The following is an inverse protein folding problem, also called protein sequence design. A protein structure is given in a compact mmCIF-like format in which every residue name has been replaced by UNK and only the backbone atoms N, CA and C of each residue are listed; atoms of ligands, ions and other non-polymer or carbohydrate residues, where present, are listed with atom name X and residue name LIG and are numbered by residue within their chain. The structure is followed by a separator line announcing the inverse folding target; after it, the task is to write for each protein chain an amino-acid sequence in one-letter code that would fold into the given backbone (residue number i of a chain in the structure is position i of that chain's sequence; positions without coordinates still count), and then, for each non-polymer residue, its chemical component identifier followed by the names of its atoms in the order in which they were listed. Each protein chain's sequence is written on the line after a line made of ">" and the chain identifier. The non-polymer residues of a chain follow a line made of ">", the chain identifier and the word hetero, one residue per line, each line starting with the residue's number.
data_IF_460718345271
#
_entry.id   IF_460718345271
#
_cell.length_a   1.000
_cell.length_b   1.000
_cell.length_c   1.000
_cell.angle_alpha   90.00
_cell.angle_beta   90.00
_cell.angle_gamma   90.00
#
_symmetry.space_group_name_H-M   'P 1'
#
loop_
_entity.id
_entity.type
_entity.pdbx_description
1 polymer ?
#
# COMPACT_ATOMS: atom_id res chain seq x y z
N UNK A 1 -8.41 0.00 -22.93
CA UNK A 1 -7.07 -0.45 -22.14
C UNK A 1 -7.82 -1.62 -21.30
N UNK A 2 -7.82 -2.70 -21.38
CA UNK A 2 -7.91 -3.56 -20.69
C UNK A 2 -6.77 -4.21 -20.25
N UNK A 3 -6.43 -3.65 -18.84
CA UNK A 3 -5.03 -4.00 -18.35
C UNK A 3 -4.26 -5.53 -18.88
N UNK A 4 -3.28 -5.51 -18.78
CA UNK A 4 -2.55 -6.25 -19.42
C UNK A 4 -2.18 -7.30 -17.90
N UNK A 5 -2.83 -6.99 -16.96
CA UNK A 5 -3.15 -8.41 -15.83
C UNK A 5 -4.53 -8.57 -15.60
N UNK A 6 -5.64 -8.45 -16.74
CA UNK A 6 -7.16 -9.01 -16.55
C UNK A 6 -6.82 -9.99 -17.94
N UNK A 7 -6.20 -9.89 -19.00
CA UNK A 7 -6.20 -10.22 -20.20
C UNK A 7 -5.72 -12.06 -20.31
N UNK A 8 -7.08 -12.58 -20.42
CA UNK A 8 -6.61 -14.38 -20.71
C UNK A 8 -5.85 -14.78 -21.85
N UNK A 9 -5.11 -13.86 -22.93
CA UNK A 9 -5.06 -14.56 -23.94
C UNK A 9 -3.89 -15.37 -23.88
N UNK A 10 -3.62 -16.45 -24.21
CA UNK A 10 -2.91 -17.42 -24.49
C UNK A 10 -1.31 -17.46 -25.04
N UNK A 11 -1.30 -16.00 -25.94
CA UNK A 11 -0.30 -15.69 -26.83
C UNK A 11 0.71 -14.61 -25.42
N UNK A 12 0.17 -14.01 -24.97
CA UNK A 12 0.74 -13.25 -23.60
C UNK A 12 1.57 -14.34 -22.44
N UNK A 13 2.66 -14.05 -22.78
CA UNK A 13 3.33 -14.98 -21.53
C UNK A 13 3.72 -13.74 -19.87
N UNK A 14 3.71 -13.92 -18.98
CA UNK A 14 3.85 -13.40 -17.94
C UNK A 14 5.16 -14.17 -16.55
N UNK A 15 6.18 -13.15 -17.12
CA UNK A 15 6.95 -13.75 -16.02
C UNK A 15 6.95 -12.58 -14.44
N UNK A 16 7.58 -13.77 -13.28
CA UNK A 16 7.85 -13.38 -12.13
C UNK A 16 9.16 -12.08 -12.53
N UNK A 17 9.24 -10.93 -11.94
CA UNK A 17 10.87 -10.35 -11.92
C UNK A 17 11.15 -10.41 -10.12
N UNK A 18 10.39 -9.60 -9.72
CA UNK A 18 10.89 -9.49 -7.78
C UNK A 18 10.00 -8.80 -7.67
N UNK A 19 9.67 -9.11 -6.22
CA UNK A 19 8.67 -7.81 -5.33
C UNK A 19 9.56 -7.06 -4.54
N UNK A 20 9.05 -5.94 -4.29
CA UNK A 20 9.40 -4.79 -3.15
C UNK A 20 8.57 -4.71 -2.04
N UNK A 21 9.43 -4.34 -0.99
CA UNK A 21 8.52 -4.24 0.78
C UNK A 21 9.12 -3.25 1.11
N UNK A 22 7.98 -1.89 1.09
CA UNK A 22 8.36 -0.76 2.00
C UNK A 22 7.63 -0.73 3.05
N UNK A 23 8.47 -0.64 4.54
CA UNK A 23 7.94 -0.47 5.54
C UNK A 23 8.03 0.95 5.74
N UNK A 24 7.25 1.96 5.94
CA UNK A 24 7.28 2.87 6.44
C UNK A 24 7.02 3.22 7.99
N UNK A 25 7.30 3.62 8.81
CA UNK A 25 7.01 3.98 10.17
C UNK A 25 6.92 5.85 10.52
N UNK A 26 6.05 6.04 11.21
CA UNK A 26 6.14 7.19 11.79
C UNK A 26 6.04 7.92 13.37
N UNK A 27 6.64 8.86 13.79
CA UNK A 27 6.35 8.93 15.54
C UNK A 27 4.93 9.03 15.83
N UNK A 28 4.56 9.42 17.04
CA UNK A 28 3.21 9.32 17.78
C UNK A 28 2.05 10.55 16.55
N UNK A 29 2.64 11.25 16.83
CA UNK A 29 2.11 12.75 16.43
C UNK A 29 1.15 12.35 14.59
N UNK A 30 2.32 11.20 14.10
CA UNK A 30 1.60 11.38 13.19
C UNK A 30 0.31 9.82 13.11
N UNK A 31 0.03 9.43 14.25
CA UNK A 31 -0.49 8.06 14.31
C UNK A 31 -2.11 9.25 14.81
N UNK A 32 -1.88 10.20 15.79
CA UNK A 32 -2.85 11.38 16.51
C UNK A 32 -3.17 12.06 15.35
N UNK A 33 -2.90 12.03 14.32
CA UNK A 33 -3.14 13.02 13.32
C UNK A 33 -4.30 11.91 12.53
N UNK A 34 -4.03 10.88 12.29
CA UNK A 34 -4.66 9.83 11.24
C UNK A 34 -6.02 9.54 12.04
N UNK A 35 -5.65 8.75 13.32
CA UNK A 35 -6.97 9.14 14.24
C UNK A 35 -7.60 10.12 14.36
N UNK A 36 -7.45 11.65 14.32
CA UNK A 36 -8.67 12.44 14.23
C UNK A 36 -9.28 12.40 13.32
N UNK A 37 -8.26 11.97 11.83
CA UNK A 37 -8.73 12.61 10.69
C UNK A 37 -9.78 11.10 10.65
N UNK A 38 -9.27 10.43 10.60
CA UNK A 38 -10.28 9.01 10.70
C UNK A 38 -11.65 8.78 11.52
N UNK A 39 -11.77 9.27 12.64
CA UNK A 39 -12.62 9.33 13.90
C UNK A 39 -13.95 10.43 13.45
N UNK A 40 -13.33 11.63 12.81
CA UNK A 40 -14.34 12.47 12.17
C UNK A 40 -15.00 12.09 10.80
N UNK A 41 -14.44 11.44 10.03
CA UNK A 41 -14.81 10.57 8.62
C UNK A 41 -15.89 10.05 8.92
N UNK A 42 -16.19 9.03 9.71
CA UNK A 42 -16.92 7.96 9.76
C UNK A 42 -18.35 8.17 10.28
N UNK A 43 -18.62 9.15 10.91
CA UNK A 43 -19.94 9.24 11.65
C UNK A 43 -20.63 10.90 11.35
N UNK A 44 -20.05 12.15 11.12
CA UNK A 44 -20.53 12.79 11.06
C UNK A 44 -19.93 14.18 10.60
N UNK A 45 -20.24 14.11 8.61
CA UNK A 45 -20.07 15.00 7.51
C UNK A 45 -20.11 16.33 7.95
N UNK A 46 -20.50 17.08 9.09
CA UNK A 46 -21.32 18.12 9.32
C UNK A 46 -20.40 19.53 9.99
N UNK A 47 -19.47 18.68 10.46
CA UNK A 47 -18.88 19.72 11.32
C UNK A 47 -17.18 20.18 10.82
N UNK A 48 -16.77 21.69 11.55
CA UNK A 48 -15.15 21.79 10.94
C UNK A 48 -14.57 20.62 11.33
N UNK A 49 -13.58 20.23 10.01
CA UNK A 49 -12.60 19.05 10.23
C UNK A 49 -11.55 19.55 11.47
N UNK A 50 -11.16 19.17 12.46
CA UNK A 50 -10.47 19.06 13.76
C UNK A 50 -9.18 19.14 12.64
N UNK A 51 -7.86 20.29 12.74
CA UNK A 51 -6.77 20.56 12.39
C UNK A 51 -5.81 20.19 13.97
N UNK A 52 -5.19 18.73 13.86
CA UNK A 52 -3.90 18.65 14.46
C UNK A 52 -2.77 19.18 13.78
N UNK A 53 -2.37 19.98 14.99
CA UNK A 53 -0.88 20.71 14.79
C UNK A 53 -0.29 20.43 16.11
N UNK A 54 1.09 20.43 16.37
CA UNK A 54 2.20 20.23 17.11
C UNK A 54 3.06 21.54 17.27
N UNK A 55 2.95 21.99 15.82
CA UNK A 55 3.56 23.78 16.15
C UNK A 55 3.14 24.46 17.00
N UNK A 56 4.13 25.36 17.56
CA UNK A 56 3.98 26.31 18.07
C UNK A 56 3.29 27.39 17.67
N UNK A 57 2.92 29.00 18.40
CA UNK A 57 2.93 29.98 17.86
C UNK A 57 2.01 29.96 16.46
N UNK A 58 0.94 29.32 16.87
CA UNK A 58 -0.18 28.70 15.98
C UNK A 58 0.29 28.50 14.63
N UNK A 59 1.62 28.05 14.14
CA UNK A 59 1.60 27.02 12.83
C UNK A 59 0.66 26.16 12.80
N UNK A 60 0.56 25.96 11.65
CA UNK A 60 -0.39 24.87 11.28
C UNK A 60 0.82 23.68 10.37
N UNK A 61 0.45 22.40 11.15
CA UNK A 61 1.26 21.10 10.79
C UNK A 61 1.60 20.26 11.72
N UNK A 62 2.29 19.05 11.19
CA UNK A 62 2.50 18.29 11.83
C UNK A 62 4.53 18.11 11.78
N UNK A 63 5.16 18.36 13.27
CA UNK A 63 6.54 18.01 13.04
C UNK A 63 6.55 16.56 13.57
N UNK A 64 7.10 15.95 12.96
CA UNK A 64 7.26 14.47 13.45
C UNK A 64 8.59 13.81 12.50
N UNK A 65 9.30 12.56 12.94
CA UNK A 65 10.32 11.72 12.62
C UNK A 65 9.61 10.63 11.46
N UNK A 66 10.02 10.44 10.88
CA UNK A 66 9.55 8.75 10.32
C UNK A 66 10.76 7.89 10.00
N UNK A 67 10.53 6.74 9.77
CA UNK A 67 11.23 5.67 8.74
C UNK A 67 10.91 4.82 8.22
N UNK A 68 12.02 4.57 6.91
CA UNK A 68 11.75 3.73 6.27
C UNK A 68 12.40 2.76 5.59
N UNK A 69 12.08 1.62 5.83
CA UNK A 69 13.12 0.00 5.23
C UNK A 69 12.18 0.03 3.93
N UNK A 70 12.84 -0.12 2.76
CA UNK A 70 12.79 -1.05 2.10
C UNK A 70 13.53 -2.11 1.44
N UNK A 71 13.01 -3.01 1.48
CA UNK A 71 13.77 -4.30 0.42
C UNK A 71 13.14 -4.60 -0.33
N UNK A 72 14.05 -4.87 -1.66
CA UNK A 72 13.81 -4.70 -3.07
C UNK A 72 14.22 -6.11 -3.32
N UNK A 73 13.97 -6.66 -4.47
CA UNK A 73 14.43 -7.69 -5.00
C UNK A 73 13.96 -9.13 -4.48
N UNK A 74 12.92 -8.72 -3.64
CA UNK A 74 12.25 -10.44 -2.96
C UNK A 74 12.38 -11.19 -3.82
N UNK A 75 12.21 -12.44 -3.95
CA UNK A 75 12.42 -13.38 -5.07
C UNK A 75 10.94 -14.44 -3.94
N UNK A 76 10.45 -14.81 -4.72
CA UNK A 76 9.06 -15.88 -4.45
C UNK A 76 10.23 -17.21 -4.58
N UNK A 77 9.26 -18.25 -3.51
CA UNK A 77 9.74 -19.45 -3.21
C UNK A 77 8.80 -20.22 -4.52
N UNK A 78 9.60 -21.74 -4.73
CA UNK A 78 8.76 -22.64 -5.25
C UNK A 78 7.39 -22.76 -5.46
N UNK A 79 6.55 -22.97 -4.12
CA UNK A 79 5.20 -22.88 -4.02
C UNK A 79 4.70 -21.92 -4.28
N UNK A 80 5.03 -20.30 -4.15
CA UNK A 80 4.61 -19.49 -4.36
C UNK A 80 4.72 -19.06 -6.13
N UNK A 81 5.46 -19.75 -6.48
CA UNK A 81 5.90 -19.74 -8.09
C UNK A 81 4.56 -20.83 -8.90
N UNK A 82 4.68 -21.38 -7.97
CA UNK A 82 3.30 -23.10 -8.49
C UNK A 82 2.21 -22.38 -8.26
N UNK A 83 1.61 -21.29 -7.03
CA UNK A 83 0.76 -20.73 -7.31
C UNK A 83 0.08 -19.87 -8.09
N UNK A 84 1.50 -19.48 -8.63
CA UNK A 84 1.01 -17.77 -9.66
C UNK A 84 0.94 -18.63 -10.63
N UNK A 85 1.60 -20.03 -11.18
CA UNK A 85 1.07 -20.55 -12.52
C UNK A 85 0.04 -21.25 -12.42
N UNK A 86 -0.38 -22.30 -12.09
CA UNK A 86 -1.26 -23.04 -11.39
C UNK A 86 -2.75 -22.69 -10.37
N UNK A 87 -2.29 -21.82 -9.80
CA UNK A 87 -3.56 -21.54 -8.77
C UNK A 87 -4.88 -21.21 -9.20
N UNK A 88 -5.79 -20.89 -9.04
CA UNK A 88 -7.09 -21.17 -9.49
C UNK A 88 -7.45 -19.59 -9.81
N UNK A 89 -7.10 -18.10 -9.40
CA UNK A 89 -6.77 -17.14 -9.54
C UNK A 89 -5.98 -17.04 -11.10
N UNK A 90 -5.18 -17.59 -11.14
CA UNK A 90 -3.84 -16.69 -11.80
C UNK A 90 -3.61 -17.98 -12.87
N UNK A 91 -3.76 -19.19 -13.50
CA UNK A 91 -3.54 -20.30 -14.16
C UNK A 91 -4.36 -19.70 -15.61
N UNK A 92 -5.36 -18.44 -15.48
CA UNK A 92 -5.28 -18.45 -17.13
C UNK A 92 -4.81 -17.36 -17.33
N UNK A 93 -3.53 -17.17 -16.53
CA UNK A 93 -2.71 -15.34 -16.71
C UNK A 93 -1.58 -16.05 -17.36
N UNK A 94 -1.52 -17.27 -17.32
CA UNK A 94 -0.16 -17.61 -18.74
C UNK A 94 1.28 -17.31 -17.77
N UNK A 95 1.57 -17.57 -16.37
CA UNK A 95 2.28 -16.94 -15.71
C UNK A 95 3.72 -18.28 -16.07
N UNK A 96 4.79 -17.80 -16.40
CA UNK A 96 5.89 -18.51 -17.02
C UNK A 96 6.91 -18.82 -15.67
#
# INVERSE_FOLDING_TARGET
>A
MQGAFTDKSPTIKRYFQNASLTITSGGKEIKEYIGIGQANLGITSSGEIPIYSNLSNGGLGIFSSTTSLTRSNIGLTNNTLDSLRNGVITKSLNFQ
#
